data_IF_430605819836
#
_entry.id   IF_430605819836
#
_cell.length_a   1.000
_cell.length_b   1.000
_cell.length_c   1.000
_cell.angle_alpha   90.00
_cell.angle_beta   90.00
_cell.angle_gamma   90.00
#
_symmetry.space_group_name_H-M   'P 1'
#
loop_
_entity.id
_entity.type
_entity.pdbx_description
1 polymer ?
#
# COMPACT_ATOMS: atom_id res chain seq x y z
N UNK A 1 11.96 11.60 -7.92
CA UNK A 1 10.83 11.26 -7.89
C UNK A 1 9.68 11.95 -6.47
N UNK A 2 8.89 12.81 -7.21
CA UNK A 2 8.65 13.80 -5.90
C UNK A 2 7.24 13.48 -5.57
N UNK A 3 7.09 13.12 -4.28
CA UNK A 3 6.41 12.44 -3.43
C UNK A 3 5.02 13.63 -3.29
N UNK A 4 4.62 14.37 -4.34
CA UNK A 4 3.38 15.34 -3.97
C UNK A 4 2.73 14.80 -3.70
N UNK A 5 2.32 14.69 -1.86
CA UNK A 5 1.55 14.32 -0.83
C UNK A 5 1.28 15.14 -0.12
N UNK A 6 1.00 16.11 0.30
CA UNK A 6 0.52 17.20 1.65
C UNK A 6 0.38 16.93 2.62
N UNK A 7 1.20 16.15 3.74
CA UNK A 7 0.96 15.86 5.00
C UNK A 7 -0.56 16.64 5.76
N UNK A 8 -1.40 16.42 5.79
CA UNK A 8 -2.51 16.88 6.41
C UNK A 8 -1.64 16.02 7.94
N UNK A 9 -1.54 16.78 8.95
CA UNK A 9 -1.05 15.89 10.38
C UNK A 9 -1.63 14.57 10.70
N UNK A 10 -2.79 14.30 10.03
CA UNK A 10 -3.40 12.82 10.51
C UNK A 10 -3.41 11.94 9.41
N UNK A 11 -3.20 12.01 8.17
CA UNK A 11 -3.60 11.61 7.13
C UNK A 11 -2.13 11.48 6.09
N UNK A 12 -2.19 10.02 6.16
CA UNK A 12 -1.23 9.74 4.71
C UNK A 12 -1.58 8.71 3.78
N UNK A 13 -0.80 9.22 2.42
CA UNK A 13 -1.03 8.16 1.73
C UNK A 13 -0.14 7.47 0.92
N UNK A 14 0.42 6.31 1.17
CA UNK A 14 1.23 5.23 0.50
C UNK A 14 0.66 5.26 -1.24
N UNK A 15 1.80 4.83 -1.54
CA UNK A 15 1.56 4.24 -3.30
C UNK A 15 2.57 3.36 -3.16
N UNK A 16 1.96 2.03 -2.84
CA UNK A 16 2.51 0.50 -3.03
C UNK A 16 2.93 -0.30 -4.34
N UNK A 17 3.91 -0.53 -4.62
CA UNK A 17 4.77 -0.93 -5.94
C UNK A 17 5.39 -2.44 -5.80
N UNK A 18 4.30 -3.36 -5.90
CA UNK A 18 5.00 -4.48 -6.29
C UNK A 18 6.01 -4.97 -7.51
N UNK A 19 6.82 -5.95 -7.35
CA UNK A 19 7.56 -6.33 -8.70
C UNK A 19 7.75 -7.94 -8.40
N UNK A 20 7.82 -8.63 -9.13
CA UNK A 20 8.75 -9.94 -9.49
C UNK A 20 9.95 -10.52 -10.24
N UNK A 21 10.91 -10.45 -9.31
CA UNK A 21 11.90 -10.44 -9.85
C UNK A 21 12.44 -11.69 -9.87
N UNK A 22 12.02 -13.24 -9.59
CA UNK A 22 11.96 -14.32 -9.94
C UNK A 22 11.53 -15.04 -11.67
N UNK A 23 11.40 -15.81 -12.11
CA UNK A 23 11.90 -15.96 -13.52
C UNK A 23 10.04 -16.72 -13.64
N UNK A 24 9.32 -17.52 -12.39
CA UNK A 24 8.17 -17.73 -12.34
C UNK A 24 7.12 -16.69 -12.33
N UNK A 25 6.25 -16.69 -13.39
CA UNK A 25 5.04 -16.03 -13.10
C UNK A 25 4.06 -16.13 -11.85
N UNK A 26 3.74 -14.90 -11.00
CA UNK A 26 2.95 -14.92 -9.71
C UNK A 26 1.76 -14.59 -10.18
N UNK A 27 0.55 -14.97 -9.78
CA UNK A 27 -0.94 -15.46 -9.81
C UNK A 27 -1.52 -14.97 -8.71
N UNK A 28 -2.93 -14.32 -8.60
CA UNK A 28 -3.68 -13.90 -7.15
C UNK A 28 -2.99 -13.77 -5.98
N UNK A 29 -1.99 -12.94 -6.45
CA UNK A 29 -1.23 -11.89 -5.51
C UNK A 29 -2.50 -11.12 -4.90
N UNK A 30 -2.07 -11.41 -3.38
CA UNK A 30 -3.55 -10.18 -2.94
C UNK A 30 -2.45 -9.27 -1.46
N UNK A 31 -2.25 -7.70 -1.16
CA UNK A 31 -1.15 -7.33 -0.94
C UNK A 31 -2.35 -7.38 0.85
N UNK A 32 -2.09 -7.44 1.61
CA UNK A 32 -2.69 -7.22 3.03
C UNK A 32 -2.23 -6.56 4.26
N UNK A 33 -2.58 -5.31 4.71
CA UNK A 33 -2.02 -4.67 5.75
C UNK A 33 -3.17 -4.53 6.72
N UNK A 34 -2.37 -4.24 7.65
CA UNK A 34 -3.26 -3.73 8.94
C UNK A 34 -2.50 -2.83 9.83
N UNK A 35 -3.19 -1.36 10.81
CA UNK A 35 -3.05 -0.84 11.57
C UNK A 35 -2.80 -0.96 12.67
N UNK A 36 -2.53 -0.18 14.04
CA UNK A 36 -2.61 -0.13 15.31
C UNK A 36 -3.77 0.43 15.73
N UNK A 37 -4.66 0.08 16.87
CA UNK A 37 -5.87 0.67 17.22
C UNK A 37 -6.17 2.11 16.68
N UNK A 38 -5.05 2.89 16.88
CA UNK A 38 -5.01 4.23 16.74
C UNK A 38 -5.28 5.24 15.26
N UNK A 39 -5.15 3.95 14.28
CA UNK A 39 -5.42 4.38 12.82
C UNK A 39 -6.26 3.37 12.63
N UNK A 40 -6.88 4.39 10.92
CA UNK A 40 -7.46 3.40 10.17
C UNK A 40 -7.03 3.21 8.76
N UNK A 41 -7.52 1.91 8.39
CA UNK A 41 -6.73 1.80 6.72
C UNK A 41 -7.74 1.85 5.68
N UNK A 42 -7.15 2.03 4.42
CA UNK A 42 -8.22 1.87 3.35
C UNK A 42 -7.22 1.44 2.31
N UNK A 43 -7.34 0.39 1.64
CA UNK A 43 -6.90 -0.22 0.28
C UNK A 43 -7.46 -0.41 -0.27
N UNK A 44 -7.26 0.57 -1.20
CA UNK A 44 -7.83 0.84 -2.58
C UNK A 44 -7.81 -0.18 -3.58
N UNK A 45 -8.51 -0.88 -4.85
CA UNK A 45 -8.90 -1.97 -5.87
C UNK A 45 -6.90 -1.42 -5.98
N UNK A 46 -6.02 -3.01 -6.34
CA UNK A 46 -4.99 -3.22 -7.09
C UNK A 46 -5.32 -3.22 -8.38
N UNK A 47 -4.01 -2.56 -9.39
CA UNK A 47 -4.02 -2.40 -10.40
C UNK A 47 -4.15 -3.54 -11.39
N UNK A 48 -3.51 -5.18 -10.28
CA UNK A 48 -3.74 -6.02 -10.76
C UNK A 48 -3.19 -7.06 -10.09
N UNK A 49 -3.54 -8.36 -10.04
CA UNK A 49 -3.60 -9.50 -9.25
C UNK A 49 -2.23 -10.62 -9.97
N UNK A 50 -1.72 -10.32 -10.97
CA UNK A 50 -0.58 -10.93 -12.05
C UNK A 50 0.63 -9.97 -11.85
N UNK A 51 1.77 -10.60 -11.62
CA UNK A 51 3.34 -10.22 -11.61
C UNK A 51 3.97 -11.07 -13.03
N UNK A 52 4.28 -10.17 -14.07
CA UNK A 52 5.30 -11.15 -14.87
C UNK A 52 6.25 -11.30 -14.31
N UNK A 53 7.28 -12.43 -14.97
CA UNK A 53 8.21 -12.93 -14.18
C UNK A 53 9.87 -11.65 -15.05
N UNK A 54 10.86 -11.93 -13.68
CA UNK A 54 11.85 -11.10 -14.30
C UNK A 54 11.27 -9.34 -14.61
N UNK A 55 10.35 -8.80 -13.31
CA UNK A 55 10.06 -7.53 -13.23
C UNK A 55 9.16 -7.11 -14.72
N UNK A 56 8.60 -7.79 -15.41
CA UNK A 56 7.97 -7.41 -16.28
C UNK A 56 6.82 -6.91 -16.34
N UNK A 57 6.51 -6.72 -15.14
CA UNK A 57 5.15 -6.02 -14.91
C UNK A 57 4.91 -5.70 -13.05
N UNK A 58 4.70 -4.28 -12.38
CA UNK A 58 4.07 -3.95 -11.44
C UNK A 58 2.86 -3.44 -10.85
N UNK A 59 2.30 -4.32 -10.02
CA UNK A 59 1.29 -4.19 -9.58
C UNK A 59 1.45 -2.82 -8.49
N UNK A 60 0.43 -1.74 -8.80
CA UNK A 60 -0.21 -0.60 -8.07
C UNK A 60 -0.52 -0.55 -6.98
N UNK A 61 -0.70 -0.42 -5.68
CA UNK A 61 -1.79 -0.07 -5.01
C UNK A 61 -2.19 1.22 -4.03
N UNK A 62 -3.07 1.81 -4.13
CA UNK A 62 -2.74 3.18 -3.11
C UNK A 62 -3.28 2.61 -1.57
N UNK A 63 -2.90 3.04 -0.80
CA UNK A 63 -3.19 2.59 0.78
C UNK A 63 -3.46 4.41 1.53
N UNK A 64 -4.65 4.23 2.35
CA UNK A 64 -4.53 5.52 3.21
C UNK A 64 -4.78 4.92 4.60
N UNK A 65 -4.04 5.79 5.18
CA UNK A 65 -4.05 5.28 6.53
C UNK A 65 -4.50 6.96 7.09
N UNK A 66 -5.26 7.01 8.41
CA UNK A 66 -5.57 7.78 8.71
C UNK A 66 -5.57 7.97 9.93
N UNK A 67 -5.11 9.00 11.42
CA UNK A 67 -4.82 8.52 12.24
C UNK A 67 -6.50 9.11 13.20
N UNK A 68 -7.21 8.30 14.24
CA UNK A 68 -8.15 8.21 14.31
C UNK A 68 -8.53 9.30 15.76
N UNK A 69 -7.53 9.47 16.54
CA UNK A 69 -7.52 10.85 17.81
C UNK A 69 -5.95 11.16 17.89
N UNK A 70 -5.27 12.36 18.25
CA UNK A 70 -4.09 12.58 18.75
C UNK A 70 -3.55 12.30 19.89
N UNK A 71 -4.55 11.99 20.11
CA UNK A 71 -4.41 11.50 22.24
C UNK A 71 -4.53 9.87 21.87
N UNK A 72 -4.58 8.94 21.08
CA UNK A 72 -4.64 7.37 20.95
C UNK A 72 -3.51 6.98 21.11
N UNK A 73 -2.72 6.12 22.35
CA UNK A 73 -1.38 5.22 22.38
C UNK A 73 -1.29 4.49 20.97
N UNK A 74 -0.10 4.67 20.92
CA UNK A 74 0.29 3.96 19.72
C UNK A 74 1.21 2.90 20.38
N UNK A 75 0.01 1.56 20.83
CA UNK A 75 0.65 0.47 21.75
C UNK A 75 1.23 -0.52 20.35
#
# INVERSE_FOLDING_TARGET
>A
MVLGGGWSGDNVQLQVEITNNTPVQIQDFAFQAAVTKAFTIELQTPSSTTLEPMGGSTITQIVKITRLSPGHPVS
#
